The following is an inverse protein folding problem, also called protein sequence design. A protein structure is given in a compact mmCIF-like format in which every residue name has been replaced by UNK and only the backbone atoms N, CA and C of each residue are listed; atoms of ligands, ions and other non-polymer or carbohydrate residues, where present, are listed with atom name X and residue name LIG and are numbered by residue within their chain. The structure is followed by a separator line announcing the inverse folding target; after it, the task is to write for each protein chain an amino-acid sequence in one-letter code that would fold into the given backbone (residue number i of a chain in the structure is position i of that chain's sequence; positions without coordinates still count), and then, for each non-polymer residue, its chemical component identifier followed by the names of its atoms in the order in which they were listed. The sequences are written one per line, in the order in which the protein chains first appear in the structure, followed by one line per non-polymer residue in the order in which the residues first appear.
data_IF_318456571391
#
_entry.id   IF_318456571391
#
_cell.length_a   1.000
_cell.length_b   1.000
_cell.length_c   1.000
_cell.angle_alpha   90.00
_cell.angle_beta   90.00
_cell.angle_gamma   90.00
#
_symmetry.space_group_name_H-M   'P 1'
#
loop_
_entity.id
_entity.type
_entity.pdbx_description
1 polymer ?
#
# COMPACT_ATOMS: atom_id res chain seq x y z
N UNK A 1 24.82 -0.85 -4.69
CA UNK A 1 23.96 -0.86 -6.09
C UNK A 1 22.52 0.08 -6.14
N UNK A 2 22.99 0.90 -7.02
CA UNK A 2 22.12 2.12 -6.75
C UNK A 2 21.08 1.67 -7.43
N UNK A 3 19.46 1.23 -6.66
CA UNK A 3 18.56 1.48 -7.54
C UNK A 3 17.93 2.61 -8.08
N UNK A 4 17.35 2.47 -9.46
CA UNK A 4 17.31 3.47 -10.58
C UNK A 4 16.06 4.43 -9.69
N UNK A 5 16.40 5.56 -9.86
CA UNK A 5 15.49 6.59 -9.62
C UNK A 5 14.11 6.55 -10.47
N UNK A 6 13.73 5.62 -10.55
CA UNK A 6 12.37 5.44 -11.35
C UNK A 6 11.63 6.42 -10.33
N UNK A 7 10.83 7.56 -11.10
CA UNK A 7 9.92 8.11 -10.60
C UNK A 7 9.01 8.10 -9.37
N UNK A 8 8.21 8.68 -8.61
CA UNK A 8 7.52 8.40 -7.51
C UNK A 8 6.26 8.17 -8.51
N UNK A 9 5.97 6.74 -8.32
CA UNK A 9 4.58 5.99 -8.71
C UNK A 9 3.92 6.97 -8.65
N UNK A 10 2.34 7.32 -9.41
CA UNK A 10 1.28 8.33 -8.98
C UNK A 10 0.47 7.15 -8.46
N UNK A 11 -0.47 7.41 -6.98
CA UNK A 11 -1.45 6.44 -6.72
C UNK A 11 -2.79 6.87 -7.09
N UNK A 12 -3.37 5.97 -8.09
CA UNK A 12 -4.98 6.54 -8.21
C UNK A 12 -5.45 5.62 -7.63
N UNK A 13 -7.54 6.25 -7.49
CA UNK A 13 -8.24 5.20 -6.27
C UNK A 13 -8.72 4.77 -8.02
N UNK A 14 -9.64 3.48 -7.33
CA UNK A 14 -9.99 2.81 -8.67
C UNK A 14 -10.90 1.92 -8.14
N UNK A 15 -12.01 1.31 -8.38
CA UNK A 15 -13.15 -0.02 -8.23
C UNK A 15 -12.06 -1.32 -7.95
N UNK A 16 -12.54 -1.69 -7.32
CA UNK A 16 -11.72 -3.08 -6.62
C UNK A 16 -12.01 -4.39 -7.70
N UNK A 17 -12.48 -4.01 -8.92
CA UNK A 17 -12.76 -4.62 -9.57
C UNK A 17 -12.35 -4.19 -10.69
N UNK A 18 -11.42 -3.43 -10.43
CA UNK A 18 -10.07 -2.93 -11.67
C UNK A 18 -9.22 -4.13 -12.56
N UNK A 19 -8.90 -4.74 -13.23
CA UNK A 19 -8.11 -5.56 -13.62
C UNK A 19 -6.61 -4.85 -13.13
N UNK A 20 -6.05 -3.78 -13.26
CA UNK A 20 -5.21 -3.30 -13.01
C UNK A 20 -4.74 -3.08 -11.37
N UNK A 21 -5.96 -3.40 -10.96
CA UNK A 21 -5.81 -3.42 -9.37
C UNK A 21 -6.07 -5.04 -8.55
N UNK A 22 -6.04 -5.89 -9.83
CA UNK A 22 -5.91 -7.16 -9.21
C UNK A 22 -4.15 -7.29 -9.20
N UNK A 23 -3.70 -8.01 -8.07
CA UNK A 23 -2.37 -8.90 -7.31
C UNK A 23 -2.85 -9.97 -7.43
N UNK A 24 -2.53 -11.01 -8.06
CA UNK A 24 -2.09 -12.39 -8.32
C UNK A 24 -0.78 -13.32 -7.45
N UNK A 25 -0.19 -12.31 -7.67
CA UNK A 25 0.99 -12.60 -7.14
C UNK A 25 1.45 -12.14 -5.70
N UNK A 26 2.04 -13.44 -4.61
CA UNK A 26 2.38 -12.40 -3.68
C UNK A 26 4.14 -12.13 -3.52
N UNK A 27 4.55 -12.31 -4.17
CA UNK A 27 6.19 -12.10 -4.45
C UNK A 27 6.38 -10.64 -4.41
N UNK A 28 4.89 -10.02 -4.68
CA UNK A 28 5.42 -8.48 -4.60
C UNK A 28 5.76 -8.18 -2.83
N UNK A 29 5.84 -8.96 -1.62
CA UNK A 29 6.45 -8.97 -0.52
C UNK A 29 7.60 -8.97 -0.46
N UNK A 30 8.60 -9.20 -1.65
CA UNK A 30 10.10 -9.60 -1.41
C UNK A 30 10.27 -7.74 -1.88
N UNK A 31 10.05 -6.94 -2.56
CA UNK A 31 10.32 -5.88 -2.60
C UNK A 31 9.29 -4.80 -1.71
N UNK A 32 9.47 -5.21 -0.61
CA UNK A 32 8.42 -4.61 0.25
C UNK A 32 9.67 -3.14 1.34
N UNK A 33 9.41 -1.88 1.15
CA UNK A 33 10.03 -1.21 1.91
C UNK A 33 10.36 -1.48 3.40
N UNK A 34 9.52 -2.09 3.97
CA UNK A 34 9.17 -2.33 5.11
C UNK A 34 9.54 -3.45 5.86
N UNK A 35 9.96 -4.44 4.78
CA UNK A 35 10.66 -5.67 5.30
C UNK A 35 12.11 -5.40 6.35
N UNK A 36 12.61 -5.98 6.99
CA UNK A 36 13.31 -5.81 7.57
C UNK A 36 13.33 -5.01 8.50
N UNK A 37 12.16 -4.01 8.92
CA UNK A 37 11.93 -2.64 9.72
C UNK A 37 11.04 -3.37 11.00
N UNK A 38 10.75 -2.52 12.19
CA UNK A 38 10.43 -3.18 13.23
C UNK A 38 8.63 -3.57 13.05
N UNK A 39 8.28 -4.39 13.57
CA UNK A 39 6.49 -4.59 13.25
C UNK A 39 6.40 -3.64 14.17
N UNK A 40 6.50 -3.30 15.41
CA UNK A 40 5.79 -1.95 16.13
C UNK A 40 5.43 -0.96 15.78
N UNK A 41 6.37 -0.69 14.62
CA UNK A 41 5.98 0.68 14.01
C UNK A 41 5.04 0.84 13.19
N UNK A 42 4.57 -0.22 12.71
CA UNK A 42 3.28 -0.83 12.11
C UNK A 42 2.06 -0.84 13.40
N UNK A 43 2.21 -1.35 13.96
CA UNK A 43 0.95 -1.11 15.21
C UNK A 43 0.82 -0.06 16.18
N UNK A 44 0.64 1.33 15.44
CA UNK A 44 0.71 2.59 16.43
C UNK A 44 -0.33 2.33 17.49
N UNK A 45 -0.54 2.98 18.49
CA UNK A 45 -1.57 2.32 20.11
C UNK A 45 -2.45 3.96 19.85
N UNK A 46 -2.76 4.33 18.71
CA UNK A 46 -3.30 5.52 18.05
C UNK A 46 -3.62 5.52 16.38
N UNK A 47 -4.96 6.65 15.92
CA UNK A 47 -4.49 6.69 15.02
C UNK A 47 -4.43 8.48 14.42
N UNK A 48 -3.32 8.78 15.52
CA UNK A 48 -3.53 10.45 15.34
C UNK A 48 -2.01 10.30 14.70
N UNK A 49 -1.91 11.49 14.12
CA UNK A 49 -1.06 11.96 12.95
C UNK A 49 0.64 12.05 13.42
N UNK A 50 0.78 11.64 14.27
CA UNK A 50 2.16 11.70 15.45
C UNK A 50 2.48 10.47 15.49
N UNK A 51 1.30 9.52 15.68
CA UNK A 51 1.35 7.88 15.77
C UNK A 51 1.65 7.12 14.15
N UNK A 52 0.84 7.69 13.27
CA UNK A 52 0.84 7.00 12.08
C UNK A 52 1.43 7.76 10.83
N UNK A 53 2.47 8.82 11.14
CA UNK A 53 3.43 9.80 10.06
C UNK A 53 4.24 8.71 9.61
N UNK A 54 5.07 8.09 10.69
CA UNK A 54 6.58 7.77 10.80
C UNK A 54 6.33 5.69 9.20
N UNK A 55 5.10 5.30 10.01
CA UNK A 55 5.03 4.08 9.17
C UNK A 55 4.44 4.29 7.95
N UNK A 56 3.82 5.34 7.63
CA UNK A 56 3.49 6.29 6.21
C UNK A 56 4.26 6.71 5.85
N UNK A 57 5.33 7.29 6.26
CA UNK A 57 6.87 7.81 5.30
C UNK A 57 7.16 6.57 4.58
N UNK A 58 7.12 5.24 5.23
CA UNK A 58 7.59 4.29 4.50
C UNK A 58 7.06 4.08 3.29
N UNK A 59 5.73 3.38 3.68
CA UNK A 59 4.75 3.44 2.99
C UNK A 59 4.65 4.38 1.75
N UNK A 60 4.97 5.66 1.66
CA UNK A 60 5.05 6.98 0.47
C UNK A 60 5.76 6.38 -0.32
N UNK A 61 7.22 5.54 0.25
CA UNK A 61 8.46 5.56 -0.54
C UNK A 61 8.35 4.01 -1.49
N UNK A 62 7.25 3.14 -0.74
CA UNK A 62 7.07 1.65 -0.83
C UNK A 62 6.84 1.15 -2.38
N UNK A 63 7.30 0.68 -3.42
CA UNK A 63 7.31 0.20 -4.93
C UNK A 63 5.66 -0.51 -4.94
N UNK A 64 5.46 -1.17 -3.68
CA UNK A 64 4.79 -2.43 -3.92
C UNK A 64 3.24 -1.60 -2.48
N UNK A 65 2.92 -0.75 -2.90
CA UNK A 65 2.49 0.18 -2.18
C UNK A 65 0.69 -0.13 -2.17
N UNK A 66 0.79 -0.56 -3.73
CA UNK A 66 -1.00 -0.96 -4.66
C UNK A 66 -1.13 -2.71 -4.05
N UNK A 67 -0.32 -3.00 -4.51
CA UNK A 67 -0.27 -4.75 -4.21
C UNK A 67 -0.61 -5.15 -2.67
N UNK A 68 0.17 -4.11 -2.00
CA UNK A 68 0.03 -4.33 -0.53
C UNK A 68 -1.43 -4.20 0.15
N UNK A 69 -2.09 -3.19 -0.45
CA UNK A 69 -3.22 -2.50 0.07
C UNK A 69 -4.37 -3.54 -0.72
N UNK A 70 -4.25 -3.30 -2.11
CA UNK A 70 -5.14 -4.77 -2.48
C UNK A 70 -5.07 -6.23 -1.99
N UNK A 71 -4.05 -6.37 -1.47
CA UNK A 71 -4.42 -8.08 -1.25
C UNK A 71 -4.71 -7.98 0.57
N UNK A 72 -4.65 -6.59 1.29
CA UNK A 72 -4.88 -6.81 2.65
C UNK A 72 -7.10 -6.38 2.66
N UNK A 73 -7.34 -5.78 1.49
CA UNK A 73 -8.44 -5.23 1.48
C UNK A 73 -9.25 -7.24 1.01
N UNK A 74 -8.64 -7.69 0.31
CA UNK A 74 -9.10 -9.15 0.23
C UNK A 74 -9.03 -9.70 0.92
N UNK A 75 -8.12 -9.50 1.70
CA UNK A 75 -7.98 -11.31 3.17
C UNK A 75 -7.57 -10.69 3.87
N UNK A 76 -8.09 -9.52 4.64
CA UNK A 76 -8.61 -9.06 5.75
C UNK A 76 -9.88 -8.84 6.50
N UNK A 77 -10.13 -9.40 7.87
CA UNK A 77 -11.81 -9.56 8.25
C UNK A 77 -11.96 -8.40 8.20
N UNK A 78 -13.23 -7.90 7.56
CA UNK A 78 -13.82 -6.52 7.53
C UNK A 78 -14.20 -5.94 8.99
N UNK A 79 -14.39 -6.78 10.07
CA UNK A 79 -14.23 -6.24 10.93
C UNK A 79 -13.06 -6.12 12.13
N UNK A 80 -12.09 -6.77 11.68
CA UNK A 80 -10.72 -6.59 12.39
C UNK A 80 -9.98 -6.28 12.19
N UNK A 81 -9.42 -5.26 11.46
CA UNK A 81 -8.31 -4.67 11.16
C UNK A 81 -7.38 -3.84 11.90
N UNK A 82 -6.29 -4.08 11.93
CA UNK A 82 -4.95 -3.15 12.55
C UNK A 82 -3.71 -3.01 12.08
N UNK A 83 -3.14 -2.13 12.39
CA UNK A 83 -2.37 -1.59 12.02
C UNK A 83 -1.97 -0.56 10.90
N UNK A 84 -1.12 -0.05 10.19
CA UNK A 84 -0.68 0.46 8.86
C UNK A 84 -0.20 -0.22 8.09
N UNK A 85 -1.51 -0.77 6.79
CA UNK A 85 -1.19 -1.23 5.49
C UNK A 85 -1.31 -0.63 4.28
N UNK A 86 -0.63 -0.66 3.76
CA UNK A 86 -0.66 -0.06 1.79
C UNK A 86 -0.73 1.21 2.50
N UNK A 87 0.01 1.90 3.64
CA UNK A 87 -0.07 3.46 4.02
C UNK A 87 -1.65 3.69 4.46
N UNK A 88 -2.30 3.11 4.31
CA UNK A 88 -3.62 3.24 5.43
C UNK A 88 -3.53 2.98 7.05
N UNK A 89 -4.40 3.64 7.41
CA UNK A 89 -5.18 2.90 8.94
C UNK A 89 -6.42 2.19 8.88
N UNK A 90 -6.44 1.35 9.69
CA UNK A 90 -7.30 0.88 9.95
C UNK A 90 -8.81 1.02 9.64
N UNK A 91 -9.10 2.48 9.82
CA UNK A 91 -10.40 3.00 9.90
C UNK A 91 -10.65 3.75 8.14
N UNK A 92 -9.25 4.33 7.76
CA UNK A 92 -9.45 4.22 6.21
C UNK A 92 -9.62 2.94 5.32
N UNK A 93 -8.69 2.02 5.40
CA UNK A 93 -9.20 0.27 4.76
C UNK A 93 -10.84 0.21 5.06
N UNK A 94 -11.25 0.66 6.14
CA UNK A 94 -12.89 0.44 6.15
C UNK A 94 -13.49 1.24 5.43
N UNK A 95 -12.77 2.49 5.00
CA UNK A 95 -14.05 3.30 4.12
C UNK A 95 -13.46 3.13 2.66
N UNK A 96 -12.51 2.67 2.39
CA UNK A 96 -11.76 2.12 1.17
C UNK A 96 -13.06 0.63 0.60
N UNK A 97 -13.15 -0.04 1.40
CA UNK A 97 -13.77 -1.43 1.61
C UNK A 97 -15.26 -1.38 1.24
N UNK A 98 -16.07 -0.48 1.87
CA UNK A 98 -17.27 -0.10 1.86
C UNK A 98 -17.63 0.62 0.58
N UNK A 99 -16.03 1.48 0.05
CA UNK A 99 -16.43 1.79 -1.10
C UNK A 99 -16.54 1.01 -1.94
N UNK A 100 -16.08 0.01 -2.25
CA UNK A 100 -15.14 -0.73 -3.07
C UNK A 100 -14.09 -0.46 -3.75
N UNK A 101 -13.43 0.52 -3.66
CA UNK A 101 -12.02 0.82 -3.69
C UNK A 101 -11.11 0.38 -3.16
N UNK A 102 -10.05 0.40 -3.91
CA UNK A 102 -8.61 0.00 -3.61
C UNK A 102 -7.15 1.02 -4.53
N UNK A 103 -6.20 1.42 -4.47
CA UNK A 103 -5.35 2.14 -5.58
C UNK A 103 -4.67 1.10 -6.34
N UNK A 104 -4.40 1.99 -7.57
CA UNK A 104 -3.10 1.28 -8.44
C UNK A 104 -2.39 2.25 -8.36
N UNK A 105 -1.01 1.87 -8.66
CA UNK A 105 0.26 2.29 -9.29
C UNK A 105 0.26 2.38 -10.62
N UNK A 106 0.10 3.66 -10.98
CA UNK A 106 0.51 4.25 -12.50
C UNK A 106 1.99 3.90 -12.71
N UNK A 107 2.29 3.26 -13.69
CA UNK A 107 4.31 3.35 -13.60
C UNK A 107 4.35 5.12 -13.86
N UNK A 108 5.48 5.36 -13.56
CA UNK A 108 5.39 6.73 -13.70
C UNK A 108 6.33 7.20 -15.09
N UNK A 109 5.51 7.53 -16.32
CA UNK A 109 5.82 7.74 -17.51
C UNK A 109 7.19 8.06 -17.74
N UNK A 110 7.96 7.16 -17.46
CA UNK A 110 9.60 6.79 -18.04
C UNK A 110 8.94 6.13 -19.47
N UNK A 111 9.36 6.86 -20.82
CA UNK A 111 9.14 6.13 -22.31
C UNK A 111 10.94 5.41 -22.19
N UNK A 112 11.09 4.14 -22.14
CA UNK A 112 11.13 3.97 -23.37
C UNK A 112 11.04 2.05 -23.25
N UNK A 113 10.12 1.72 -24.56
CA UNK A 113 9.86 0.49 -25.19
C UNK A 113 10.71 0.36 -26.21
N UNK A 114 12.08 -0.15 -25.93
CA UNK A 114 13.00 -0.31 -26.91
C UNK A 114 12.60 -1.90 -27.27
#
# INVERSE_FOLDING_TARGET
MSAPSQGRPVLRLVPITDPTAATTDVRWRDDAACAGLDTELFFPVDDRAASVETPRRVCRGCPVRAACLADALATEDPARRYGITGGTTPGERRTLHRAGLTITTTPAAGGDVA
#
